data_IF_546009197529
#
_entry.id   IF_546009197529
#
_cell.length_a   1.000
_cell.length_b   1.000
_cell.length_c   1.000
_cell.angle_alpha   90.00
_cell.angle_beta   90.00
_cell.angle_gamma   90.00
#
_symmetry.space_group_name_H-M   'P 1'
#
loop_
_entity.id
_entity.type
_entity.pdbx_description
1 polymer ?
#
# COMPACT_ATOMS: atom_id res chain seq x y z
N UNK A 1 -4.40 27.67 -0.09
CA UNK A 1 -3.22 27.68 -0.35
C UNK A 1 -3.01 25.58 -0.49
N UNK A 2 -3.46 25.19 -1.85
CA UNK A 2 -2.87 23.82 -2.04
C UNK A 2 -1.12 23.41 -2.35
N UNK A 3 -0.66 22.79 -1.39
CA UNK A 3 0.90 21.98 -1.54
C UNK A 3 0.63 21.05 -2.45
N UNK A 4 1.42 20.85 -3.42
CA UNK A 4 1.75 19.40 -3.79
C UNK A 4 3.14 19.50 -3.74
N UNK A 5 3.74 17.90 -3.28
CA UNK A 5 4.92 17.44 -3.52
C UNK A 5 4.61 16.06 -3.69
N UNK A 6 6.00 16.04 -4.74
CA UNK A 6 6.18 14.34 -5.12
C UNK A 6 8.04 14.01 -5.55
N UNK A 7 8.70 12.94 -4.74
CA UNK A 7 9.45 12.56 -4.43
C UNK A 7 9.41 11.01 -4.27
N UNK A 8 10.61 10.18 -4.59
CA UNK A 8 10.95 8.81 -4.37
C UNK A 8 11.08 8.33 -2.97
N UNK A 9 11.38 9.23 -1.94
CA UNK A 9 11.65 9.45 -0.57
C UNK A 9 10.08 9.54 0.11
N UNK A 10 9.67 8.14 0.88
CA UNK A 10 8.53 8.32 1.64
C UNK A 10 8.58 9.54 2.81
N UNK A 11 9.99 10.18 2.64
CA UNK A 11 9.72 10.98 4.46
C UNK A 11 8.73 12.29 3.62
N UNK A 12 8.39 12.54 2.31
CA UNK A 12 7.26 13.48 1.81
C UNK A 12 6.14 13.44 2.48
N UNK A 13 5.80 11.69 2.42
CA UNK A 13 4.77 11.27 3.20
C UNK A 13 4.20 11.34 4.36
N UNK A 14 5.19 12.22 5.33
CA UNK A 14 4.80 12.49 6.49
C UNK A 14 3.85 13.63 7.11
N UNK A 15 3.14 12.54 8.54
CA UNK A 15 2.10 13.62 9.07
C UNK A 15 0.31 12.88 7.87
N UNK A 16 0.66 11.76 6.33
CA UNK A 16 -0.52 12.10 5.84
C UNK A 16 -2.00 11.55 6.52
N UNK A 17 -2.83 11.79 6.85
CA UNK A 17 -4.14 11.66 6.67
C UNK A 17 -4.87 10.12 6.08
N UNK A 18 -4.67 10.07 5.06
CA UNK A 18 -4.76 8.84 4.02
C UNK A 18 -3.89 8.83 3.25
N UNK A 19 -3.20 7.45 2.85
CA UNK A 19 -2.49 6.90 1.92
C UNK A 19 -3.00 6.17 0.86
N UNK A 20 -3.08 6.58 -0.14
CA UNK A 20 -4.26 5.75 -1.03
C UNK A 20 -2.88 4.64 -2.01
N UNK A 21 -2.62 3.25 -1.75
CA UNK A 21 -1.69 2.40 -2.39
C UNK A 21 -2.36 2.12 -4.09
N UNK A 22 -1.88 2.59 -5.32
CA UNK A 22 -2.31 2.28 -6.67
C UNK A 22 -1.16 1.39 -7.07
N UNK A 23 -0.11 0.80 -6.68
CA UNK A 23 1.37 0.67 -6.71
C UNK A 23 0.66 -1.08 -7.08
N UNK A 24 0.99 -1.74 -7.55
CA UNK A 24 0.87 -3.00 -7.71
C UNK A 24 1.46 -3.80 -9.43
N UNK A 25 1.77 -4.80 -9.22
CA UNK A 25 2.22 -5.65 -11.18
C UNK A 25 1.05 -6.06 -11.63
N UNK A 26 1.66 -5.69 -12.68
CA UNK A 26 0.40 -5.95 -13.87
C UNK A 26 0.56 -7.63 -13.81
N UNK A 27 -0.94 -8.10 -14.47
CA UNK A 27 -0.39 -9.96 -14.72
C UNK A 27 0.50 -10.13 -15.69
N UNK A 28 0.92 -11.34 -15.57
CA UNK A 28 2.15 -11.80 -16.74
C UNK A 28 0.73 -12.97 -17.74
N UNK A 29 1.25 -12.44 -19.01
CA UNK A 29 0.88 -14.00 -19.67
C UNK A 29 1.24 -15.10 -19.31
N UNK A 30 0.47 -16.10 -18.36
CA UNK A 30 0.60 -17.41 -18.39
C UNK A 30 0.94 -17.61 -16.57
N UNK A 31 0.68 -16.28 -16.09
CA UNK A 31 1.18 -16.12 -14.81
C UNK A 31 0.22 -16.75 -13.73
N UNK A 32 0.13 -17.45 -12.70
CA UNK A 32 -0.89 -17.83 -12.07
C UNK A 32 -1.12 -17.10 -10.95
N UNK A 33 -2.24 -16.70 -10.39
CA UNK A 33 -3.06 -16.08 -9.76
C UNK A 33 -1.99 -15.75 -7.91
N UNK A 34 -1.28 -17.32 -7.84
CA UNK A 34 -0.66 -17.07 -6.77
C UNK A 34 1.05 -16.12 -7.03
N UNK A 35 1.25 -16.26 -7.87
CA UNK A 35 3.13 -15.54 -8.37
C UNK A 35 2.47 -14.17 -8.22
N UNK A 36 0.96 -13.83 -9.02
CA UNK A 36 0.84 -12.44 -8.88
C UNK A 36 0.95 -11.85 -7.29
N UNK A 37 0.38 -12.57 -6.79
CA UNK A 37 -0.15 -12.14 -5.54
C UNK A 37 1.03 -11.73 -4.81
N UNK A 38 2.31 -12.93 -5.02
CA UNK A 38 3.66 -12.95 -4.26
C UNK A 38 4.36 -11.58 -5.01
N UNK A 39 4.20 -11.21 -6.20
CA UNK A 39 5.25 -9.97 -6.34
C UNK A 39 4.54 -9.00 -5.47
N UNK A 40 3.08 -8.99 -5.65
CA UNK A 40 2.86 -7.35 -5.29
C UNK A 40 2.62 -7.70 -3.30
N UNK A 41 3.16 -9.04 -3.15
CA UNK A 41 3.39 -9.02 -1.06
C UNK A 41 4.89 -8.47 -1.30
N UNK A 42 6.38 -8.45 -2.25
CA UNK A 42 7.09 -8.09 -2.42
C UNK A 42 7.36 -6.74 -2.42
N UNK A 43 6.42 -6.23 -3.63
CA UNK A 43 6.13 -4.93 -3.53
C UNK A 43 6.12 -4.00 -2.32
N UNK A 44 4.72 -4.65 -1.38
CA UNK A 44 4.32 -4.33 -0.47
C UNK A 44 5.14 -3.97 0.83
N UNK A 45 5.86 -5.18 0.75
CA UNK A 45 7.20 -4.86 1.77
C UNK A 45 7.85 -3.81 1.60
N UNK A 46 7.60 -3.38 0.74
CA UNK A 46 8.93 -2.04 0.32
C UNK A 46 7.90 -0.91 0.63
N UNK A 47 6.96 -0.65 0.75
CA UNK A 47 5.88 0.53 0.42
C UNK A 47 5.24 0.84 1.83
N UNK A 48 4.58 -0.44 2.77
CA UNK A 48 3.70 -0.33 3.90
C UNK A 48 4.20 0.61 4.81
N UNK A 49 5.65 -0.73 5.47
CA UNK A 49 6.10 -0.15 6.50
C UNK A 49 6.71 1.03 6.32
N UNK A 50 7.34 1.71 5.04
CA UNK A 50 7.48 3.14 5.42
C UNK A 50 6.34 4.13 5.23
N UNK A 51 5.72 3.88 4.43
CA UNK A 51 4.04 4.67 4.99
C UNK A 51 3.73 4.76 6.72
N UNK A 52 3.56 3.75 7.10
CA UNK A 52 3.09 3.54 8.56
C UNK A 52 4.50 4.57 9.17
N UNK A 53 5.58 4.43 9.16
CA UNK A 53 6.70 4.49 9.88
C UNK A 53 7.25 6.51 10.29
N UNK A 54 6.70 7.34 8.69
CA UNK A 54 6.48 8.42 8.34
C UNK A 54 4.92 8.69 8.67
N UNK A 55 4.01 7.83 8.57
CA UNK A 55 2.49 8.31 8.95
C UNK A 55 1.57 7.26 9.70
N UNK A 56 1.80 7.70 10.91
CA UNK A 56 1.40 6.02 11.78
C UNK A 56 0.51 6.30 12.42
N UNK A 57 -0.86 7.58 11.93
CA UNK A 57 -1.76 7.70 12.12
C UNK A 57 -2.99 7.84 11.34
N UNK A 58 -2.41 7.54 9.53
CA UNK A 58 -2.79 7.18 8.83
C UNK A 58 -4.37 6.03 8.66
N UNK A 59 -4.48 6.34 7.50
CA UNK A 59 -5.81 5.28 6.82
C UNK A 59 -5.00 5.21 5.78
N UNK A 60 -5.01 3.45 5.36
CA UNK A 60 -4.70 2.79 4.33
C UNK A 60 -6.04 2.71 2.96
N UNK A 61 -5.62 3.17 2.28
CA UNK A 61 -6.73 2.84 0.88
C UNK A 61 -6.30 2.25 -0.08
N UNK A 62 -5.90 0.70 -0.17
CA UNK A 62 -5.66 -0.14 -0.90
C UNK A 62 -6.62 -0.20 -2.35
N UNK A 63 -5.97 0.24 -3.38
CA UNK A 63 -6.57 -0.18 -4.71
C UNK A 63 -6.07 -1.04 -5.64
N UNK A 64 -4.61 -1.08 -5.34
CA UNK A 64 -4.23 -2.45 -6.53
C UNK A 64 -4.91 -3.99 -6.33
N UNK A 65 -5.28 -4.41 -7.42
CA UNK A 65 -5.73 -5.97 -7.45
C UNK A 65 -4.40 -7.10 -7.21
N UNK A 66 -4.73 -8.13 -7.00
CA UNK A 66 -6.16 -8.36 -6.79
C UNK A 66 -7.17 -7.61 -5.17
N UNK A 67 -7.60 -6.86 -4.59
CA UNK A 67 -7.78 -5.90 -3.72
C UNK A 67 -7.80 -6.41 -2.56
N UNK A 68 -8.77 -7.50 -2.53
CA UNK A 68 -9.40 -8.17 -1.11
C UNK A 68 -8.09 -8.24 -0.42
N UNK A 69 -6.96 -9.05 -1.03
CA UNK A 69 -5.64 -10.25 -0.77
C UNK A 69 -4.85 -9.46 -0.45
N UNK A 70 -4.59 -8.12 -1.41
CA UNK A 70 -3.75 -7.27 -0.77
C UNK A 70 -4.08 -5.69 0.33
N UNK A 71 -5.15 -6.12 0.32
CA UNK A 71 -5.56 -4.87 1.49
C UNK A 71 -5.44 -5.85 2.87
N UNK A 72 -5.50 -7.50 2.61
CA UNK A 72 -5.02 -8.36 3.71
C UNK A 72 -3.67 -8.39 3.92
N UNK A 73 -3.11 -8.33 3.19
CA UNK A 73 -1.27 -7.68 3.29
C UNK A 73 -0.89 -6.41 3.73
N UNK A 74 -1.66 -5.75 3.27
CA UNK A 74 -1.22 -4.73 3.81
C UNK A 74 -1.71 -3.95 5.21
N UNK A 75 -2.80 -4.94 5.81
CA UNK A 75 -3.07 -4.91 6.97
C UNK A 75 -2.10 -5.83 7.64
N UNK A 76 -1.94 -6.88 7.26
CA UNK A 76 -0.81 -7.23 8.53
C UNK A 76 1.07 -6.72 8.18
N UNK A 77 1.43 -6.43 7.26
CA UNK A 77 2.51 -5.45 6.67
C UNK A 77 2.54 -4.63 7.63
N UNK A 78 1.33 -3.56 7.70
CA UNK A 78 1.14 -2.91 8.12
C UNK A 78 1.50 -2.35 10.12
N UNK A 79 0.50 -3.18 10.29
CA UNK A 79 0.75 -3.57 11.98
C UNK A 79 -0.86 -2.46 12.52
N UNK A 80 -1.27 -1.70 11.22
CA UNK A 80 -2.49 -1.07 11.88
C UNK A 80 -3.83 -1.77 12.24
N UNK A 81 -4.49 -1.26 13.20
CA UNK A 81 -6.11 -1.46 13.76
C UNK A 81 -6.74 -1.90 12.02
N UNK A 82 -7.16 -2.61 12.38
CA UNK A 82 -8.21 -3.60 11.11
C UNK A 82 -9.40 -2.42 10.57
N UNK A 83 -9.41 -1.65 11.07
CA UNK A 83 -10.76 -0.39 10.92
C UNK A 83 -9.93 0.79 10.11
N UNK A 84 -8.46 1.00 9.96
CA UNK A 84 -7.74 2.07 9.08
C UNK A 84 -7.31 1.08 8.56
N UNK A 85 -7.52 0.15 7.60
CA UNK A 85 -6.73 -0.39 6.22
C UNK A 85 -8.19 -0.82 5.49
N UNK A 86 -8.15 -0.48 4.14
CA UNK A 86 -9.80 -0.45 3.30
C UNK A 86 -9.06 -0.61 2.22
N UNK A 87 -10.14 -1.31 1.58
CA UNK A 87 -10.13 -1.93 -0.18
C UNK A 87 -10.85 -0.94 -0.61
N UNK A 88 -10.80 -0.65 -2.02
CA UNK A 88 -11.55 -0.19 -3.05
C UNK A 88 -12.85 -1.09 -3.51
#
# INVERSE_FOLDING_TARGET
>A
NVKIEASPDYAVSAGSKLCIVTAGARQREGESRLSLVQRNVDIYKGIIPNLVKHSPNCILLIVSNPVDVLTYVAWKISGLPKHRVIGS
#
